data_IF_715922006671
#
_entry.id   IF_715922006671
#
_cell.length_a   1.000
_cell.length_b   1.000
_cell.length_c   1.000
_cell.angle_alpha   90.00
_cell.angle_beta   90.00
_cell.angle_gamma   90.00
#
_symmetry.space_group_name_H-M   'P 1'
#
loop_
_entity.id
_entity.type
_entity.pdbx_description
1 polymer ?
#
# COMPACT_ATOMS: atom_id res chain seq x y z
N UNK A 1 6.31 91.97 -49.46
CA UNK A 1 5.29 92.38 -49.66
C UNK A 1 4.19 91.30 -49.34
N UNK A 2 3.33 91.72 -48.50
CA UNK A 2 2.43 90.53 -47.92
C UNK A 2 2.26 89.79 -48.72
N UNK A 3 1.60 88.38 -47.93
CA UNK A 3 -0.43 88.36 -47.44
C UNK A 3 -0.33 87.12 -46.53
N UNK A 4 -1.27 86.98 -45.47
CA UNK A 4 -1.30 86.40 -45.07
C UNK A 4 -2.68 85.55 -45.69
N UNK A 5 -2.71 84.02 -44.94
CA UNK A 5 -3.75 83.44 -45.26
C UNK A 5 -4.08 82.48 -44.11
N UNK A 6 -5.39 82.80 -43.36
CA UNK A 6 -5.35 81.77 -42.44
C UNK A 6 -6.54 80.91 -41.65
N UNK A 7 -5.70 79.83 -41.28
CA UNK A 7 -7.11 79.24 -40.01
C UNK A 7 -7.33 77.92 -41.55
N UNK A 8 -7.30 76.44 -40.30
CA UNK A 8 -8.43 75.77 -40.02
C UNK A 8 -7.75 74.59 -39.24
N UNK A 9 -7.52 74.65 -37.94
CA UNK A 9 -7.23 73.63 -37.38
C UNK A 9 -7.81 72.26 -37.69
N UNK A 10 -7.66 71.71 -38.10
CA UNK A 10 -8.33 70.18 -37.65
C UNK A 10 -7.91 69.22 -36.63
N UNK A 11 -8.80 69.19 -35.98
CA UNK A 11 -8.67 67.96 -34.61
C UNK A 11 -8.72 66.70 -34.61
N UNK A 12 -7.47 66.11 -35.04
CA UNK A 12 -7.50 64.26 -35.40
C UNK A 12 -8.04 63.71 -34.35
N UNK A 13 -8.87 63.33 -33.33
CA UNK A 13 -8.69 62.64 -32.71
C UNK A 13 -8.22 60.84 -32.84
N UNK A 14 -7.03 60.52 -32.45
CA UNK A 14 -6.49 59.40 -32.18
C UNK A 14 -6.68 58.82 -31.38
N UNK A 15 -8.10 57.84 -31.26
CA UNK A 15 -8.59 56.58 -30.94
C UNK A 15 -7.74 55.64 -30.81
N UNK A 16 -6.70 55.77 -30.34
CA UNK A 16 -6.12 54.38 -29.78
C UNK A 16 -6.39 53.32 -28.84
N UNK A 17 -7.14 51.91 -29.77
CA UNK A 17 -7.72 51.18 -29.55
C UNK A 17 -6.48 50.29 -29.05
N UNK A 18 -6.10 50.16 -27.88
CA UNK A 18 -5.46 48.88 -27.13
C UNK A 18 -5.89 47.77 -26.77
N UNK A 19 -5.24 46.80 -27.50
CA UNK A 19 -5.81 45.60 -27.85
C UNK A 19 -4.63 45.32 -26.35
N UNK A 20 -5.23 44.52 -25.61
CA UNK A 20 -5.15 43.98 -24.60
C UNK A 20 -5.23 42.66 -24.29
N UNK A 21 -3.94 42.10 -25.42
CA UNK A 21 -3.77 40.64 -24.87
C UNK A 21 -3.57 40.02 -23.65
N UNK A 22 -4.59 39.77 -22.89
CA UNK A 22 -4.78 38.80 -22.26
C UNK A 22 -3.99 37.70 -22.33
N UNK A 23 -2.73 37.25 -22.00
CA UNK A 23 -2.27 36.37 -22.37
C UNK A 23 -2.26 35.05 -21.06
N UNK A 24 -3.84 34.72 -21.38
CA UNK A 24 -3.89 33.60 -20.14
C UNK A 24 -3.10 32.13 -20.25
N UNK A 25 -2.60 32.66 -18.94
CA UNK A 25 -1.21 31.33 -18.90
C UNK A 25 -2.46 30.06 -18.20
N UNK A 26 -2.64 29.35 -18.79
CA UNK A 26 -3.24 28.12 -18.33
C UNK A 26 -2.94 27.89 -17.31
N UNK A 27 -4.14 28.21 -16.33
CA UNK A 27 -4.09 27.91 -14.92
C UNK A 27 -3.38 26.49 -14.86
N UNK A 28 -2.73 25.94 -14.57
CA UNK A 28 -2.70 24.34 -13.87
C UNK A 28 -3.94 24.42 -13.04
N UNK A 29 -4.58 23.56 -13.62
CA UNK A 29 -5.77 23.42 -12.65
C UNK A 29 -5.28 22.74 -11.38
N UNK A 30 -5.36 22.79 -10.56
CA UNK A 30 -4.61 22.93 -8.92
C UNK A 30 -5.38 20.96 -8.72
N UNK A 31 -4.74 20.35 -9.39
CA UNK A 31 -4.99 18.86 -9.35
C UNK A 31 -4.77 18.61 -8.08
N UNK A 32 -6.04 18.20 -7.29
CA UNK A 32 -5.98 17.47 -5.81
C UNK A 32 -5.25 16.47 -5.79
N UNK A 33 -4.18 16.15 -4.77
CA UNK A 33 -2.99 14.87 -4.64
C UNK A 33 -3.85 13.94 -4.32
N UNK A 34 -5.25 13.88 -3.99
CA UNK A 34 -6.50 13.03 -4.04
C UNK A 34 -6.71 12.59 -5.45
N UNK A 35 -6.39 13.01 -6.41
CA UNK A 35 -6.96 12.64 -7.48
C UNK A 35 -5.84 11.66 -8.03
N UNK A 36 -4.51 12.14 -7.79
CA UNK A 36 -3.34 11.75 -8.29
C UNK A 36 -2.78 10.12 -7.59
N UNK A 37 -3.48 10.32 -6.10
CA UNK A 37 -3.10 8.85 -5.51
C UNK A 37 -4.51 8.34 -6.49
N UNK A 38 -6.26 8.50 -6.88
CA UNK A 38 -6.84 7.36 -7.23
C UNK A 38 -6.56 7.33 -9.11
N UNK A 39 -5.73 8.19 -9.40
CA UNK A 39 -4.88 7.51 -10.41
C UNK A 39 -4.11 6.79 -10.72
N UNK A 40 -3.12 6.86 -9.69
CA UNK A 40 -1.86 5.86 -9.18
C UNK A 40 -2.50 4.77 -8.77
N UNK A 41 -3.51 4.44 -8.32
CA UNK A 41 -3.93 2.89 -8.27
C UNK A 41 -4.74 2.49 -9.64
N UNK A 42 -5.65 3.23 -9.98
CA UNK A 42 -5.79 2.97 -11.86
C UNK A 42 -4.62 2.87 -12.59
N UNK A 43 -3.75 3.16 -12.42
CA UNK A 43 -2.16 2.77 -13.17
C UNK A 43 -1.51 1.34 -12.62
N UNK A 44 -1.52 1.18 -11.49
CA UNK A 44 -1.36 -0.01 -10.90
C UNK A 44 -1.96 -1.14 -11.59
N UNK A 45 -2.96 -1.01 -11.30
CA UNK A 45 -3.68 -2.32 -11.82
C UNK A 45 -4.55 -2.71 -13.06
N UNK A 46 -3.88 -1.31 -13.82
CA UNK A 46 -4.09 -1.52 -15.30
C UNK A 46 -3.34 -1.30 -16.45
N UNK A 47 -2.11 -0.96 -15.98
CA UNK A 47 -1.09 -0.88 -16.88
C UNK A 47 0.29 -2.13 -17.41
N UNK A 48 0.43 -2.28 -17.87
CA UNK A 48 1.42 -2.81 -18.59
C UNK A 48 2.94 -2.55 -18.31
N UNK A 49 3.62 -3.05 -17.19
CA UNK A 49 4.62 -2.11 -16.86
C UNK A 49 5.93 -3.91 -16.74
N UNK A 50 7.30 -3.30 -16.84
CA UNK A 50 8.43 -3.89 -16.72
C UNK A 50 9.73 -3.15 -16.52
N UNK A 51 10.43 -3.66 -15.29
CA UNK A 51 11.27 -3.11 -14.65
C UNK A 51 11.97 -3.37 -14.02
N UNK A 52 13.33 -2.99 -12.83
CA UNK A 52 13.92 -2.97 -12.09
C UNK A 52 13.52 -2.63 -10.70
N UNK A 53 12.97 -3.43 -9.77
CA UNK A 53 12.52 -2.20 -8.36
C UNK A 53 14.17 -2.13 -7.28
N UNK A 54 14.13 -1.41 -6.85
CA UNK A 54 15.02 -1.37 -5.72
C UNK A 54 14.39 -1.12 -4.51
N UNK A 55 14.38 -1.99 -3.78
CA UNK A 55 13.94 -1.90 -1.87
C UNK A 55 15.24 -1.32 -1.08
N UNK A 56 14.88 -0.44 -0.18
CA UNK A 56 15.72 -0.44 0.51
C UNK A 56 15.31 0.47 1.81
N UNK A 57 16.04 -0.51 2.65
CA UNK A 57 15.22 -0.68 4.23
C UNK A 57 17.01 -0.01 5.05
N UNK A 58 16.77 0.61 5.76
CA UNK A 58 18.51 0.84 6.58
C UNK A 58 19.56 0.74 5.71
N UNK A 59 20.59 0.46 5.90
CA UNK A 59 21.31 -0.04 5.65
C UNK A 59 21.27 -1.40 4.49
N UNK A 60 20.20 -2.01 4.69
CA UNK A 60 20.02 -3.30 3.50
C UNK A 60 19.29 -3.07 2.02
N UNK A 61 19.49 -3.54 1.11
CA UNK A 61 19.04 -3.20 -0.44
C UNK A 61 18.50 -4.99 -0.90
N UNK A 62 17.24 -4.44 -1.55
CA UNK A 62 17.14 -5.51 -2.08
C UNK A 62 16.52 -4.93 -3.54
N UNK A 63 17.29 -6.09 -4.67
CA UNK A 63 16.72 -5.77 -6.11
C UNK A 63 15.65 -6.90 -6.48
N UNK A 64 15.04 -6.41 -7.16
CA UNK A 64 14.16 -7.57 -8.31
C UNK A 64 13.43 -6.90 -9.26
N UNK A 65 13.47 -7.58 -10.23
CA UNK A 65 12.96 -7.66 -11.74
C UNK A 65 11.62 -7.94 -11.61
N UNK A 66 10.58 -6.96 -12.49
CA UNK A 66 9.13 -7.08 -11.78
C UNK A 66 8.95 -7.23 -13.31
N UNK A 67 7.84 -8.00 -13.52
CA UNK A 67 6.86 -8.18 -15.25
C UNK A 67 5.61 -7.69 -14.81
N UNK A 68 4.73 -7.26 -15.16
CA UNK A 68 3.10 -7.02 -14.74
C UNK A 68 2.53 -6.40 -15.81
N UNK A 69 1.43 -8.03 -16.59
CA UNK A 69 0.89 -7.70 -17.45
C UNK A 69 -0.71 -7.72 -17.44
N UNK A 70 -1.45 -7.05 -18.07
CA UNK A 70 -2.81 -7.10 -17.97
C UNK A 70 -3.53 -7.13 -19.11
N UNK A 71 -4.84 -7.85 -19.47
CA UNK A 71 -4.79 -8.50 -20.61
C UNK A 71 -6.49 -8.61 -20.28
N UNK A 72 -7.58 -7.70 -20.57
CA UNK A 72 -8.60 -7.57 -20.24
C UNK A 72 -8.88 -7.41 -18.84
N UNK A 73 -9.52 -8.75 -18.30
CA UNK A 73 -9.99 -8.81 -16.61
C UNK A 73 -9.15 -9.16 -16.33
N UNK A 74 -7.96 -10.09 -16.98
CA UNK A 74 -6.84 -11.10 -16.12
C UNK A 74 -5.46 -9.86 -16.01
N UNK A 75 -4.48 -10.16 -14.92
CA UNK A 75 -3.56 -9.52 -14.31
C UNK A 75 -2.58 -10.71 -14.41
N UNK A 76 -1.45 -10.87 -14.34
CA UNK A 76 -0.32 -11.98 -14.33
C UNK A 76 0.82 -10.77 -14.18
N UNK A 77 1.68 -11.33 -13.08
CA UNK A 77 2.74 -11.03 -12.72
C UNK A 77 3.68 -11.97 -12.14
N UNK A 78 5.30 -11.63 -12.81
CA UNK A 78 6.47 -12.29 -12.77
C UNK A 78 7.63 -11.11 -12.07
N UNK A 79 7.84 -11.60 -10.23
CA UNK A 79 9.04 -11.04 -9.39
C UNK A 79 9.92 -11.91 -9.77
N UNK A 80 11.14 -11.13 -10.03
CA UNK A 80 12.33 -12.35 -9.80
C UNK A 80 13.34 -11.71 -8.63
N UNK A 81 13.53 -11.89 -7.58
CA UNK A 81 14.58 -11.35 -7.16
C UNK A 81 16.15 -11.90 -7.71
N UNK A 82 16.88 -10.34 -7.86
CA UNK A 82 18.09 -10.49 -8.30
C UNK A 82 19.39 -10.53 -7.49
N UNK A 83 19.19 -11.66 -6.40
CA UNK A 83 20.38 -11.95 -5.72
C UNK A 83 20.78 -13.51 -5.82
N UNK A 84 22.01 -13.94 -5.58
CA UNK A 84 22.31 -14.92 -6.13
C UNK A 84 21.72 -16.67 -6.28
N UNK A 85 20.29 -16.36 -5.32
CA UNK A 85 19.38 -17.41 -5.11
C UNK A 85 18.54 -17.69 -6.77
N UNK A 86 18.22 -15.95 -7.05
CA UNK A 86 17.19 -16.15 -8.06
C UNK A 86 15.64 -16.48 -7.74
N UNK A 87 14.89 -16.31 -6.73
CA UNK A 87 13.66 -17.02 -6.17
C UNK A 87 12.48 -16.12 -7.05
N UNK A 88 11.88 -16.73 -7.71
CA UNK A 88 11.21 -16.30 -8.49
C UNK A 88 9.63 -16.37 -7.75
N UNK A 89 8.62 -15.17 -8.05
CA UNK A 89 7.38 -15.75 -7.66
C UNK A 89 6.52 -15.32 -9.18
N UNK A 90 5.16 -16.05 -9.54
CA UNK A 90 4.62 -15.98 -10.77
C UNK A 90 2.69 -15.87 -10.27
N UNK A 91 2.25 -14.82 -10.32
CA UNK A 91 0.99 -15.10 -10.49
C UNK A 91 -0.03 -14.96 -11.32
N UNK A 92 -1.00 -15.78 -11.15
CA UNK A 92 -1.92 -16.06 -12.56
C UNK A 92 -3.65 -16.09 -11.74
N UNK A 93 -4.33 -14.84 -12.05
CA UNK A 93 -5.75 -14.73 -11.26
C UNK A 93 -5.35 -14.98 -10.05
N UNK A 94 -5.74 -16.21 -9.23
CA UNK A 94 -5.89 -16.33 -8.29
C UNK A 94 -4.63 -17.13 -7.46
N UNK A 95 -3.76 -18.14 -8.76
CA UNK A 95 -2.59 -19.12 -8.09
C UNK A 95 -1.85 -18.29 -8.28
N UNK A 96 -0.82 -18.71 -7.34
CA UNK A 96 0.43 -18.15 -6.98
C UNK A 96 1.84 -19.04 -6.96
N UNK A 97 2.62 -19.20 -7.90
CA UNK A 97 3.40 -20.18 -7.79
C UNK A 97 4.86 -19.47 -7.51
N UNK A 98 5.42 -20.10 -6.51
CA UNK A 98 6.91 -19.45 -6.12
C UNK A 98 7.66 -21.30 -6.25
N UNK A 99 9.19 -19.99 -6.49
CA UNK A 99 10.28 -21.21 -7.46
C UNK A 99 11.01 -20.79 -6.15
N UNK A 100 11.82 -21.69 -5.77
CA UNK A 100 12.73 -22.00 -5.09
C UNK A 100 14.47 -22.42 -5.66
N UNK A 101 14.80 -22.23 -6.30
CA UNK A 101 15.86 -22.54 -7.12
C UNK A 101 16.83 -22.98 -6.23
N UNK A 102 17.63 -22.48 -5.23
CA UNK A 102 18.25 -23.10 -3.75
C UNK A 102 17.86 -24.52 -3.45
N UNK A 103 16.36 -24.67 -3.32
CA UNK A 103 15.88 -25.62 -2.49
C UNK A 103 15.39 -26.71 -3.69
N UNK A 104 15.47 -26.14 -4.88
CA UNK A 104 14.77 -27.46 -6.26
C UNK A 104 13.16 -27.44 -5.72
N UNK A 105 12.37 -26.80 -5.41
CA UNK A 105 11.13 -26.84 -4.95
C UNK A 105 10.78 -25.65 -5.63
N UNK A 106 9.41 -26.30 -6.13
CA UNK A 106 8.29 -25.13 -6.59
C UNK A 106 6.43 -25.77 -5.89
N UNK A 107 6.44 -24.31 -5.07
CA UNK A 107 5.01 -24.20 -4.55
C UNK A 107 3.93 -23.31 -4.75
N UNK A 108 3.02 -24.30 -5.06
CA UNK A 108 1.44 -23.87 -5.67
C UNK A 108 0.92 -23.33 -4.71
N UNK A 109 0.42 -22.66 -4.92
CA UNK A 109 -0.72 -22.21 -3.65
C UNK A 109 -2.00 -21.14 -4.42
N UNK A 110 -3.00 -20.94 -4.00
CA UNK A 110 -4.21 -19.68 -4.21
C UNK A 110 -3.98 -18.93 -3.79
N UNK A 111 -4.09 -17.41 -3.61
CA UNK A 111 -4.07 -16.16 -2.74
C UNK A 111 -5.38 -16.22 -2.25
N UNK A 112 -5.55 -15.67 -1.19
CA UNK A 112 -6.17 -15.43 -0.35
C UNK A 112 -6.99 -14.24 -0.58
N UNK A 113 -8.32 -14.05 -0.64
CA UNK A 113 -9.23 -12.94 -1.35
C UNK A 113 -8.85 -12.04 0.34
N UNK A 114 -8.77 -10.85 -0.40
CA UNK A 114 -8.58 -10.00 0.46
C UNK A 114 -6.58 -9.92 1.16
N UNK A 115 -5.51 -11.06 0.78
CA UNK A 115 -4.33 -11.19 0.75
C UNK A 115 -3.97 -10.27 -0.47
N UNK A 116 -3.29 -8.98 -0.25
CA UNK A 116 -2.51 -8.23 -0.59
C UNK A 116 -1.09 -8.59 -1.36
N UNK A 117 -1.46 -9.63 -1.90
CA UNK A 117 -0.91 -10.35 -2.68
C UNK A 117 -0.47 -9.96 -4.49
N UNK A 118 -0.16 -8.77 -4.26
CA UNK A 118 0.07 -7.73 -5.71
C UNK A 118 0.99 -7.54 -5.36
N UNK A 119 2.06 -7.06 -6.25
CA UNK A 119 3.12 -6.35 -6.62
C UNK A 119 4.26 -5.62 -5.59
N UNK A 120 5.42 -6.20 -5.63
CA UNK A 120 5.94 -4.78 -4.05
C UNK A 120 5.29 -3.48 -4.33
N UNK A 121 5.24 -3.08 -5.71
CA UNK A 121 4.42 -1.70 -5.29
C UNK A 121 3.27 -1.62 -4.89
N UNK A 122 2.35 -2.61 -5.54
CA UNK A 122 0.97 -2.25 -4.34
C UNK A 122 0.57 -2.79 -3.20
N UNK A 123 1.49 -3.65 -2.69
CA UNK A 123 2.03 -4.03 -1.11
C UNK A 123 2.10 -2.44 -0.11
N UNK A 124 2.81 -1.77 -0.85
CA UNK A 124 2.91 -0.36 -0.13
C UNK A 124 2.20 0.59 -0.38
N UNK A 125 0.52 0.26 -0.82
CA UNK A 125 -0.42 0.90 -0.48
C UNK A 125 -1.59 -0.01 0.22
N UNK A 126 -2.54 0.44 1.24
CA UNK A 126 -3.81 -0.19 1.02
C UNK A 126 -4.51 -0.35 -0.32
N UNK A 127 -5.44 -1.70 0.01
CA UNK A 127 -6.53 -1.38 -1.59
C UNK A 127 -7.34 -0.26 -1.15
N UNK A 128 -7.97 0.52 -0.02
CA UNK A 128 -8.89 1.52 -0.47
C UNK A 128 -7.95 2.50 0.53
N UNK A 129 -7.57 3.47 -0.14
CA UNK A 129 -6.64 4.71 0.58
C UNK A 129 -7.97 5.50 0.47
N UNK A 130 -8.28 5.90 2.11
CA UNK A 130 -9.36 7.21 2.54
C UNK A 130 -8.68 8.05 2.95
N UNK A 131 -8.95 9.26 2.15
CA UNK A 131 -8.36 10.12 2.60
C UNK A 131 -9.33 10.75 3.71
N UNK A 132 -8.15 11.25 4.64
CA UNK A 132 -8.98 11.57 5.79
C UNK A 132 -7.69 12.80 6.60
N UNK A 133 -7.99 14.19 5.91
CA UNK A 133 -7.63 15.62 5.99
C UNK A 133 -7.82 15.91 7.66
N UNK A 134 -8.26 15.05 8.30
CA UNK A 134 -8.43 15.16 10.13
C UNK A 134 -7.08 14.59 10.45
N UNK A 135 -6.53 13.39 10.15
CA UNK A 135 -4.85 13.05 10.18
C UNK A 135 -4.16 12.97 9.43
N UNK A 136 -4.29 13.18 8.56
CA UNK A 136 -3.09 13.47 7.27
C UNK A 136 -3.37 14.98 6.30
N UNK A 137 -2.33 15.69 6.19
CA UNK A 137 -2.46 16.79 5.21
C UNK A 137 -1.36 16.08 4.10
N UNK A 138 -2.27 16.58 2.88
CA UNK A 138 -1.67 16.09 1.35
C UNK A 138 -1.16 17.17 0.40
N UNK A 139 -0.05 17.16 0.13
CA UNK A 139 0.22 17.84 -0.45
C UNK A 139 0.71 17.63 -2.11
N UNK A 140 1.00 18.65 -3.12
CA UNK A 140 1.72 18.05 -4.60
C UNK A 140 2.45 18.69 -4.46
N UNK A 141 4.07 18.52 -5.21
CA UNK A 141 4.90 19.14 -5.89
C UNK A 141 5.34 18.68 -7.25
N UNK A 142 6.60 19.35 -7.67
CA UNK A 142 7.39 18.68 -8.82
C UNK A 142 8.06 17.78 -7.84
N UNK A 143 7.92 16.69 -8.53
CA UNK A 143 9.20 15.52 -8.05
C UNK A 143 10.42 15.62 -8.71
N UNK A 144 10.60 16.67 -9.89
CA UNK A 144 12.07 16.57 -10.73
C UNK A 144 11.57 15.48 -11.91
N UNK A 145 12.80 14.62 -12.14
CA UNK A 145 12.55 13.88 -13.48
C UNK A 145 13.47 12.28 -12.66
N UNK A 146 12.86 11.11 -12.79
CA UNK A 146 13.24 10.07 -12.41
C UNK A 146 13.07 8.89 -13.50
N UNK A 147 13.89 8.10 -13.52
CA UNK A 147 14.24 6.89 -14.62
C UNK A 147 13.76 7.60 -16.20
N UNK A 148 14.01 8.93 -16.39
CA UNK A 148 13.60 9.69 -17.40
C UNK A 148 12.64 10.66 -17.53
N UNK A 149 11.69 9.89 -16.64
CA UNK A 149 10.21 10.83 -16.45
C UNK A 149 10.20 11.92 -15.18
N UNK A 150 9.37 13.21 -16.17
CA UNK A 150 8.87 13.77 -15.29
C UNK A 150 7.73 13.32 -13.99
N UNK A 151 7.96 13.80 -13.23
CA UNK A 151 6.66 13.18 -11.70
C UNK A 151 6.16 14.64 -10.99
N UNK A 152 5.36 13.95 -10.68
CA UNK A 152 4.55 14.59 -9.34
C UNK A 152 4.86 14.25 -8.55
N UNK A 153 5.31 14.91 -7.22
CA UNK A 153 5.40 14.26 -5.56
C UNK A 153 4.31 14.55 -4.85
N UNK A 154 3.37 13.34 -4.47
CA UNK A 154 2.39 13.93 -3.39
C UNK A 154 3.04 13.41 -2.11
N UNK A 155 3.15 14.36 -1.24
CA UNK A 155 3.23 13.95 0.09
C UNK A 155 1.76 13.86 1.05
N UNK A 156 1.93 12.87 1.67
CA UNK A 156 0.95 12.47 3.00
C UNK A 156 1.82 11.94 3.99
N UNK A 157 1.51 13.55 4.72
CA UNK A 157 1.90 13.67 6.14
C UNK A 157 1.15 13.50 7.63
N UNK A 158 1.54 12.81 8.21
CA UNK A 158 0.69 13.02 9.37
C UNK A 158 0.66 13.41 9.98
N UNK A 159 -0.62 13.79 11.08
CA UNK A 159 -0.79 14.90 11.96
C UNK A 159 -0.43 14.71 13.26
N UNK A 160 -0.39 13.48 13.57
CA UNK A 160 0.60 12.78 15.29
C UNK A 160 1.59 11.70 15.34
N UNK A 161 1.75 10.86 15.79
CA UNK A 161 2.77 9.89 16.04
C UNK A 161 2.94 8.63 15.87
N UNK A 162 1.09 8.52 15.33
CA UNK A 162 0.75 6.83 15.27
C UNK A 162 1.24 6.33 13.99
N UNK A 163 1.54 6.80 12.94
CA UNK A 163 1.10 6.50 12.00
C UNK A 163 2.84 7.06 11.10
N UNK A 164 2.82 6.48 9.83
CA UNK A 164 3.82 6.51 9.35
C UNK A 164 3.74 7.82 8.27
N UNK A 165 4.43 8.40 7.24
CA UNK A 165 4.34 9.73 6.46
C UNK A 165 4.91 8.68 5.15
N UNK A 166 3.96 9.51 3.75
CA UNK A 166 4.94 8.78 2.41
C UNK A 166 4.59 9.89 1.50
N UNK A 167 6.00 9.55 0.48
CA UNK A 167 6.33 10.49 -0.57
C UNK A 167 5.79 9.32 -1.65
N UNK A 168 5.22 9.90 -2.50
CA UNK A 168 4.77 9.15 -3.53
C UNK A 168 5.24 9.77 -5.23
N UNK A 169 6.36 9.27 -5.73
CA UNK A 169 6.75 10.31 -7.44
C UNK A 169 6.17 9.49 -8.31
N UNK A 170 4.68 10.00 -8.66
CA UNK A 170 4.37 9.76 -9.85
C UNK A 170 4.50 10.34 -10.87
N UNK A 171 4.41 9.04 -12.28
CA UNK A 171 4.68 9.83 -13.59
C UNK A 171 3.34 10.60 -14.29
N UNK A 172 4.19 11.76 -14.23
CA UNK A 172 3.05 13.02 -14.78
C UNK A 172 1.94 12.42 -16.26
N UNK A 173 2.48 11.87 -16.70
CA UNK A 173 1.82 11.63 -17.65
C UNK A 173 0.90 10.07 -17.61
N UNK A 174 1.20 9.15 -16.67
CA UNK A 174 0.18 7.96 -16.42
C UNK A 174 -0.14 7.46 -15.22
N UNK A 175 0.66 8.41 -14.64
CA UNK A 175 0.68 8.16 -12.49
C UNK A 175 1.01 6.93 -12.17
N UNK A 176 1.87 6.35 -12.60
CA UNK A 176 2.59 5.24 -12.31
C UNK A 176 3.93 5.50 -10.98
N UNK A 177 3.72 5.37 -10.15
CA UNK A 177 4.44 5.10 -9.27
C UNK A 177 6.08 5.22 -9.41
N UNK A 178 6.87 5.64 -9.55
CA UNK A 178 8.37 5.40 -10.33
C UNK A 178 9.03 5.27 -8.71
N UNK A 179 8.55 5.95 -7.47
CA UNK A 179 9.27 6.41 -6.18
C UNK A 179 8.44 6.46 -5.17
N UNK A 180 8.74 5.29 -4.26
CA UNK A 180 7.76 5.58 -2.41
C UNK A 180 8.98 5.53 -1.41
N UNK A 181 8.37 6.42 -0.85
CA UNK A 181 9.39 6.40 0.81
C UNK A 181 8.16 6.30 1.62
N UNK A 182 8.44 5.58 2.94
CA UNK A 182 7.87 5.39 3.77
C UNK A 182 8.86 6.37 4.87
N UNK A 183 8.22 7.68 5.69
CA UNK A 183 9.24 8.36 6.44
C UNK A 183 8.61 8.58 8.10
N UNK A 184 9.57 8.83 8.77
CA UNK A 184 9.19 8.64 10.51
C UNK A 184 8.39 10.01 10.87
N UNK A 185 8.18 10.21 11.91
CA UNK A 185 7.61 11.43 12.39
C UNK A 185 9.26 12.90 12.09
N UNK A 186 9.84 12.55 12.37
CA UNK A 186 11.44 13.04 12.22
C UNK A 186 12.06 13.49 10.56
N UNK A 187 10.89 12.99 9.67
CA UNK A 187 11.35 12.64 7.99
C UNK A 187 12.26 12.01 7.33
N UNK A 188 13.24 11.16 8.68
CA UNK A 188 13.86 10.39 8.41
C UNK A 188 13.32 9.07 7.46
N UNK A 189 13.70 8.67 6.21
CA UNK A 189 13.22 7.72 5.74
C UNK A 189 13.36 6.17 6.58
N UNK A 190 12.67 5.47 6.53
CA UNK A 190 11.80 4.25 7.02
C UNK A 190 12.43 3.25 6.08
N UNK A 191 11.67 3.40 4.74
CA UNK A 191 11.68 2.34 3.90
C UNK A 191 11.97 2.86 2.65
N UNK A 192 12.24 2.87 1.75
CA UNK A 192 12.11 3.42 -0.13
C UNK A 192 11.91 2.33 -1.00
N UNK A 193 10.86 2.14 -1.94
CA UNK A 193 11.17 1.85 -3.11
C UNK A 193 11.28 2.92 -4.09
N UNK A 194 12.03 2.11 -5.27
CA UNK A 194 12.07 3.23 -6.47
C UNK A 194 12.30 2.00 -7.74
N UNK A 195 11.96 2.09 -8.93
CA UNK A 195 12.49 1.62 -10.27
C UNK A 195 14.08 2.36 -10.28
N UNK A 196 14.59 1.60 -11.01
CA UNK A 196 15.87 1.69 -11.20
C UNK A 196 16.07 1.57 -12.81
N UNK A 197 15.25 1.55 -13.69
CA UNK A 197 14.90 1.31 -14.50
C UNK A 197 12.91 1.21 -14.90
N UNK A 198 12.56 1.05 -15.67
CA UNK A 198 10.90 1.37 -16.04
C UNK A 198 10.68 1.06 -17.69
N UNK A 199 10.05 0.18 -18.21
CA UNK A 199 9.02 0.12 -19.45
C UNK A 199 7.57 0.25 -19.06
N UNK A 200 6.84 0.80 -20.04
CA UNK A 200 5.26 1.07 -20.16
C UNK A 200 4.87 0.54 -21.56
N UNK A 201 4.82 -0.87 -21.80
CA UNK A 201 4.69 -1.28 -23.21
C UNK A 201 3.19 -1.84 -23.26
N UNK A 202 2.85 -1.02 -24.32
CA UNK A 202 1.53 -1.73 -24.74
C UNK A 202 0.64 -2.85 -24.52
N UNK A 203 2.04 -3.77 -24.81
CA UNK A 203 1.46 -5.52 -24.70
C UNK A 203 2.79 -6.52 -23.80
N UNK A 204 2.34 -7.12 -22.75
CA UNK A 204 3.54 -7.81 -22.87
C UNK A 204 3.32 -9.48 -22.93
N UNK A 205 4.30 -9.96 -24.26
CA UNK A 205 4.13 -11.47 -24.57
C UNK A 205 4.44 -12.05 -23.38
N UNK A 206 2.97 -13.26 -23.32
CA UNK A 206 2.98 -14.67 -22.42
C UNK A 206 4.07 -15.44 -21.93
N UNK A 207 4.87 -15.15 -22.26
CA UNK A 207 6.52 -15.93 -22.85
C UNK A 207 7.18 -15.07 -21.02
N UNK A 208 7.37 -13.73 -21.14
CA UNK A 208 7.75 -12.95 -20.37
C UNK A 208 6.95 -13.27 -18.86
N UNK A 209 6.41 -13.92 -18.93
CA UNK A 209 6.01 -14.36 -17.06
C UNK A 209 5.59 -15.67 -17.07
N UNK A 210 6.79 -16.44 -17.80
CA UNK A 210 7.10 -17.85 -17.61
C UNK A 210 8.20 -18.05 -16.79
N UNK A 211 8.59 -19.07 -16.27
CA UNK A 211 9.85 -18.94 -14.83
C UNK A 211 11.08 -18.99 -15.76
N UNK A 212 11.95 -18.02 -15.58
CA UNK A 212 13.26 -17.45 -15.67
C UNK A 212 14.27 -18.99 -16.01
N UNK A 213 14.27 -20.25 -14.95
CA UNK A 213 14.82 -20.76 -14.85
C UNK A 213 14.10 -22.65 -14.80
N UNK A 214 14.47 -23.67 -15.48
CA UNK A 214 13.86 -24.59 -15.80
C UNK A 214 13.63 -25.17 -14.39
N UNK A 215 12.16 -25.99 -14.12
CA UNK A 215 12.20 -26.18 -13.22
C UNK A 215 11.63 -28.30 -13.03
N UNK A 216 12.58 -28.53 -14.29
CA UNK A 216 12.84 -29.80 -14.58
C UNK A 216 13.67 -31.03 -13.21
N UNK A 217 13.24 -31.60 -12.63
CA UNK A 217 13.45 -32.43 -11.54
C UNK A 217 13.37 -31.56 -9.92
N UNK A 218 12.43 -30.28 -10.39
CA UNK A 218 12.26 -29.93 -9.08
C UNK A 218 11.18 -30.69 -8.38
N UNK A 219 11.17 -30.79 -6.49
CA UNK A 219 9.55 -31.12 -5.90
C UNK A 219 8.48 -29.92 -6.18
N UNK A 220 7.55 -30.73 -6.55
CA UNK A 220 6.33 -29.75 -6.37
C UNK A 220 5.80 -29.69 -5.28
N UNK A 221 5.30 -28.52 -4.58
CA UNK A 221 4.39 -29.32 -3.64
C UNK A 221 2.96 -27.85 -3.88
N UNK A 222 1.67 -28.70 -3.69
CA UNK A 222 0.37 -27.70 -3.79
C UNK A 222 0.50 -27.52 -2.52
N UNK A 223 0.23 -26.30 -1.80
CA UNK A 223 -0.58 -26.16 -0.33
C UNK A 223 -1.80 -26.17 -0.60
N UNK A 224 -2.76 -26.94 -0.27
CA UNK A 224 -3.81 -27.34 -0.60
C UNK A 224 -4.68 -26.70 0.77
N UNK A 225 -3.70 -25.80 1.65
CA UNK A 225 -4.64 -24.95 2.41
C UNK A 225 -5.01 -23.91 1.96
N UNK A 226 -6.33 -24.26 1.30
CA UNK A 226 -7.34 -23.08 1.20
C UNK A 226 -6.86 -21.89 1.87
N UNK A 227 -5.94 -21.04 1.15
CA UNK A 227 -5.64 -19.71 1.70
C UNK A 227 -7.09 -18.85 2.27
N UNK A 228 -7.64 -19.20 3.80
CA UNK A 228 -8.57 -19.43 4.68
C UNK A 228 -9.86 -19.37 4.28
N UNK A 229 -10.63 -20.25 4.03
CA UNK A 229 -11.89 -20.86 3.50
C UNK A 229 -12.38 -19.49 3.14
N UNK A 230 -12.99 -19.00 1.90
CA UNK A 230 -13.63 -17.99 1.30
C UNK A 230 -14.35 -17.78 2.26
N UNK A 231 -14.05 -17.09 3.45
CA UNK A 231 -15.22 -16.34 3.83
C UNK A 231 -16.33 -16.10 3.26
N UNK A 232 -17.18 -17.06 3.14
CA UNK A 232 -18.25 -16.05 2.96
C UNK A 232 -18.47 -14.65 3.34
N UNK A 233 -18.58 -13.70 2.15
CA UNK A 233 -19.21 -12.51 3.10
C UNK A 233 -20.41 -12.96 3.37
N UNK A 234 -20.23 -13.25 4.29
CA UNK A 234 -21.82 -13.56 5.57
C UNK A 234 -21.05 -12.54 6.14
N UNK A 235 -20.66 -11.18 6.10
CA UNK A 235 -21.37 -10.11 7.55
C UNK A 235 -21.77 -10.65 8.56
N UNK A 236 -21.86 -12.39 8.87
CA UNK A 236 -22.41 -12.32 10.09
C UNK A 236 -21.13 -11.81 11.32
N UNK A 237 -21.65 -11.16 12.26
CA UNK A 237 -21.26 -9.99 12.67
C UNK A 237 -20.93 -11.08 14.30
N UNK A 238 -19.96 -11.76 13.62
CA UNK A 238 -18.59 -12.61 14.79
C UNK A 238 -18.88 -11.35 15.52
N UNK A 239 -19.31 -11.26 16.34
CA UNK A 239 -18.73 -10.36 17.75
C UNK A 239 -17.70 -10.91 18.08
N UNK A 240 -16.56 -9.91 18.06
CA UNK A 240 -14.67 -10.24 18.48
C UNK A 240 -15.04 -10.54 19.59
N UNK A 241 -14.40 -11.58 20.23
CA UNK A 241 -14.50 -12.06 21.96
C UNK A 241 -12.65 -11.20 22.06
N UNK A 242 -12.36 -9.86 21.62
CA UNK A 242 -11.73 -8.98 22.20
C UNK A 242 -11.67 -7.80 21.08
N UNK A 243 -11.08 -7.12 22.15
CA UNK A 243 -11.38 -5.10 21.39
C UNK A 243 -10.01 -4.60 22.30
N UNK A 244 -9.64 -3.76 21.37
CA UNK A 244 -8.77 -2.72 21.70
C UNK A 244 -9.39 -1.88 22.31
N UNK A 245 -8.94 -1.20 23.94
CA UNK A 245 -9.58 -0.36 24.58
C UNK A 245 -9.30 1.29 24.57
N UNK A 246 -7.83 1.42 24.03
CA UNK A 246 -7.56 2.36 23.84
C UNK A 246 -6.83 2.21 22.27
N UNK A 247 -7.38 2.80 20.95
CA UNK A 247 -6.47 2.78 19.66
C UNK A 247 -5.77 4.61 19.80
N UNK A 248 -5.08 4.71 18.18
CA UNK A 248 -4.80 6.08 17.99
C UNK A 248 -6.11 6.36 17.14
N UNK A 249 -6.12 8.03 17.62
CA UNK A 249 -7.15 8.85 16.83
C UNK A 249 -7.95 8.15 15.23
N UNK A 250 -8.68 7.89 15.11
CA UNK A 250 -9.16 7.61 13.57
C UNK A 250 -9.09 5.83 12.97
N UNK A 251 -8.61 5.14 14.34
CA UNK A 251 -8.31 3.65 13.73
C UNK A 251 -9.19 3.32 14.48
N UNK A 252 -10.38 2.08 13.67
CA UNK A 252 -11.51 1.29 14.09
C UNK A 252 -11.31 -0.03 13.44
N UNK A 253 -11.83 -0.93 14.56
CA UNK A 253 -11.62 -2.51 13.88
C UNK A 253 -12.26 -2.61 12.26
N UNK A 254 -11.75 -3.15 11.15
CA UNK A 254 -12.06 -3.50 9.89
C UNK A 254 -12.92 -4.99 9.57
N UNK A 255 -12.10 -5.87 10.35
CA UNK A 255 -12.13 -7.31 10.18
C UNK A 255 -12.16 -8.17 11.60
N UNK A 256 -12.67 -8.84 11.40
CA UNK A 256 -12.68 -9.88 12.27
C UNK A 256 -12.93 -11.17 12.17
N UNK A 257 -11.76 -11.73 12.25
CA UNK A 257 -11.26 -13.46 11.55
C UNK A 257 -11.07 -14.40 12.58
N UNK A 258 -11.56 -15.58 13.04
CA UNK A 258 -11.35 -16.55 13.96
C UNK A 258 -10.80 -17.75 13.15
N UNK A 259 -9.97 -18.55 13.65
CA UNK A 259 -9.53 -19.66 12.95
C UNK A 259 -8.86 -20.55 13.82
N UNK A 260 -9.64 -21.52 13.74
CA UNK A 260 -8.69 -22.88 14.43
C UNK A 260 -7.23 -23.47 13.96
N UNK A 261 -7.07 -23.48 15.07
CA UNK A 261 -5.16 -23.90 14.54
C UNK A 261 -5.39 -25.13 15.30
N UNK A 262 -4.46 -26.04 14.00
CA UNK A 262 -4.44 -27.32 14.29
C UNK A 262 -3.76 -27.93 15.72
N UNK A 263 -4.16 -28.30 16.72
CA UNK A 263 -3.41 -28.83 17.86
C UNK A 263 -4.10 -27.97 18.90
N UNK A 264 -4.45 -27.03 18.66
CA UNK A 264 -4.53 -25.69 19.68
C UNK A 264 -6.06 -26.14 20.71
N UNK A 265 -6.16 -25.66 21.78
CA UNK A 265 -7.44 -25.69 22.35
C UNK A 265 -8.34 -24.95 22.36
N UNK A 266 -8.17 -23.42 21.72
CA UNK A 266 -8.70 -22.47 21.19
C UNK A 266 -8.53 -22.18 19.67
N UNK A 267 -9.61 -21.09 19.24
CA UNK A 267 -9.18 -20.65 17.73
C UNK A 267 -8.27 -19.37 18.59
N UNK A 268 -7.37 -19.31 17.31
CA UNK A 268 -6.69 -17.89 16.74
C UNK A 268 -7.45 -16.88 16.54
N UNK A 269 -7.70 -15.47 16.83
CA UNK A 269 -8.59 -14.66 16.58
C UNK A 269 -7.51 -13.07 15.94
N UNK A 270 -8.18 -12.79 14.78
CA UNK A 270 -6.79 -12.08 14.16
C UNK A 270 -8.06 -10.83 13.72
N UNK A 271 -7.60 -9.92 14.10
CA UNK A 271 -8.60 -8.15 14.25
C UNK A 271 -7.71 -7.43 13.41
N UNK A 272 -8.41 -6.47 12.36
CA UNK A 272 -7.56 -5.08 11.97
C UNK A 272 -8.12 -4.16 12.04
N UNK A 273 -7.57 -3.39 12.52
CA UNK A 273 -7.31 -2.39 12.57
C UNK A 273 -6.67 -0.92 12.04
N UNK A 274 -7.71 -0.32 11.03
CA UNK A 274 -7.07 1.01 10.31
C UNK A 274 -7.70 2.05 10.47
N UNK A 275 -7.22 2.86 9.79
CA UNK A 275 -7.49 4.51 10.06
C UNK A 275 -7.86 5.00 8.10
N UNK A 276 -7.91 3.75 7.20
CA UNK A 276 -7.70 4.04 6.11
C UNK A 276 -6.95 4.10 4.90
N UNK A 277 -5.65 4.64 5.56
CA UNK A 277 -4.15 4.54 5.01
C UNK A 277 -3.20 3.81 5.91
N UNK A 278 -3.34 3.37 7.29
CA UNK A 278 -2.43 3.04 7.87
C UNK A 278 -2.99 1.54 8.55
N UNK A 279 -2.66 0.52 8.85
CA UNK A 279 -3.45 -0.84 9.02
C UNK A 279 -2.47 -1.21 10.47
N UNK A 280 -2.99 -1.97 11.37
CA UNK A 280 -2.67 -3.02 12.07
C UNK A 280 -3.27 -4.20 12.04
N UNK A 281 -2.54 -5.39 11.79
CA UNK A 281 -2.90 -6.79 12.44
C UNK A 281 -2.83 -7.13 14.03
N UNK A 282 -3.79 -7.81 14.16
CA UNK A 282 -3.79 -8.02 15.95
C UNK A 282 -3.89 -9.89 15.95
N UNK A 283 -3.34 -10.49 16.28
CA UNK A 283 -3.54 -11.82 16.74
C UNK A 283 -3.56 -12.28 17.88
N UNK A 284 -4.49 -12.88 17.93
CA UNK A 284 -4.23 -14.04 19.88
C UNK A 284 -4.72 -15.05 19.81
N UNK A 285 -3.71 -15.42 20.47
CA UNK A 285 -3.50 -16.84 20.50
C UNK A 285 -3.40 -17.24 21.84
N UNK A 286 -4.52 -18.77 22.19
CA UNK A 286 -4.21 -19.42 23.36
C UNK A 286 -3.17 -20.23 23.36
N UNK A 287 -2.93 -20.60 24.49
CA UNK A 287 -2.47 -21.95 24.94
C UNK A 287 -0.48 -21.87 24.62
N UNK A 288 -0.14 -20.42 24.08
CA UNK A 288 1.40 -20.24 23.95
C UNK A 288 1.96 -19.84 25.02
N UNK A 289 3.11 -19.88 25.15
CA UNK A 289 3.87 -19.39 26.19
C UNK A 289 4.83 -18.08 26.33
N UNK A 290 5.29 -17.40 26.88
CA UNK A 290 6.36 -15.97 26.29
C UNK A 290 7.38 -17.08 26.25
N UNK A 291 7.84 -17.85 27.01
CA UNK A 291 9.05 -18.61 26.74
C UNK A 291 9.49 -19.01 25.10
N UNK A 292 8.56 -19.21 24.21
CA UNK A 292 8.24 -19.85 22.86
C UNK A 292 8.18 -19.13 21.92
N UNK A 293 7.77 -17.58 21.74
CA UNK A 293 8.35 -16.89 20.76
C UNK A 293 8.77 -15.46 21.33
N UNK A 294 8.60 -15.32 22.79
CA UNK A 294 9.76 -13.90 23.01
C UNK A 294 8.80 -12.79 23.11
N UNK A 295 8.52 -11.68 24.44
CA UNK A 295 7.86 -11.12 24.66
C UNK A 295 8.79 -9.77 23.85
N UNK A 296 7.83 -8.28 23.05
CA UNK A 296 8.92 -7.13 23.05
C UNK A 296 8.12 -6.66 21.29
N UNK A 297 9.62 -5.89 21.07
CA UNK A 297 9.27 -5.41 19.37
C UNK A 297 10.33 -6.36 18.64
N UNK A 298 9.81 -6.59 17.60
CA UNK A 298 10.72 -7.12 16.32
C UNK A 298 9.94 -5.91 15.16
N UNK A 299 11.20 -5.82 14.04
CA UNK A 299 11.00 -4.76 12.99
C UNK A 299 11.21 -5.98 11.80
N UNK A 300 10.51 -5.23 10.58
CA UNK A 300 11.22 -6.31 9.52
C UNK A 300 10.67 -4.69 8.58
N UNK A 301 11.50 -4.17 7.92
CA UNK A 301 11.36 -2.63 6.81
C UNK A 301 10.18 -2.05 8.00
N UNK A 302 9.87 -1.50 7.01
CA UNK A 302 8.58 -0.03 7.81
C UNK A 302 7.66 -1.08 8.88
N UNK A 303 7.51 -2.26 8.62
CA UNK A 303 6.79 -3.00 9.70
C UNK A 303 7.09 -3.44 11.00
N UNK A 304 6.49 -2.71 12.41
CA UNK A 304 6.93 -3.44 13.36
C UNK A 304 5.86 -3.83 13.98
N UNK A 305 6.32 -5.13 14.69
CA UNK A 305 5.87 -5.92 15.91
C UNK A 305 5.80 -5.62 16.88
N UNK A 306 4.67 -5.66 17.53
CA UNK A 306 4.74 -5.88 19.59
C UNK A 306 4.33 -7.12 19.60
N UNK A 307 4.91 -7.86 20.82
CA UNK A 307 4.21 -8.90 21.12
C UNK A 307 4.19 -8.69 22.72
N UNK A 308 3.18 -9.25 23.32
CA UNK A 308 2.92 -9.26 24.88
C UNK A 308 1.78 -10.54 25.52
N UNK A 309 2.25 -11.07 26.50
CA UNK A 309 0.94 -12.09 26.98
C UNK A 309 -0.21 -10.90 27.86
N UNK A 310 -1.07 -11.32 27.95
CA UNK A 310 -2.38 -10.79 28.07
C UNK A 310 -3.21 -11.71 28.73
N UNK A 311 -3.47 -12.18 29.79
CA UNK A 311 -4.65 -13.20 30.47
C UNK A 311 -3.82 -14.29 30.62
N UNK A 312 -3.06 -14.66 29.68
CA UNK A 312 -2.44 -16.31 29.09
C UNK A 312 -3.18 -16.35 27.83
N UNK A 313 -2.86 -15.54 26.93
CA UNK A 313 -2.90 -15.67 25.87
C UNK A 313 -1.89 -14.15 25.45
N UNK A 314 -1.18 -15.41 24.12
CA UNK A 314 -0.58 -14.50 22.88
C UNK A 314 -1.00 -13.23 22.09
N UNK A 315 -1.02 -12.36 22.73
CA UNK A 315 -1.22 -10.71 21.63
C UNK A 315 -0.08 -10.57 20.79
N UNK A 316 -0.16 -10.54 19.38
CA UNK A 316 0.54 -10.14 18.41
C UNK A 316 0.28 -8.98 17.93
N UNK A 317 0.46 -7.78 17.16
CA UNK A 317 -0.11 -6.89 16.99
C UNK A 317 1.25 -6.29 15.93
N UNK A 318 1.21 -6.26 14.74
CA UNK A 318 1.70 -5.93 13.50
C UNK A 318 1.09 -5.54 12.28
N UNK A 319 1.78 -4.04 12.13
CA UNK A 319 1.82 -3.39 10.59
C UNK A 319 2.75 -2.33 10.82
N UNK A 320 2.19 -1.74 9.36
CA UNK A 320 3.19 -0.56 8.56
C UNK A 320 3.49 0.77 9.59
N UNK A 321 3.20 0.86 10.65
CA UNK A 321 3.33 2.07 12.06
C UNK A 321 4.22 1.88 12.38
N UNK A 322 4.23 3.07 13.06
CA UNK A 322 5.66 3.27 14.43
C UNK A 322 5.01 2.65 15.15
N UNK A 323 6.31 1.62 16.22
CA UNK A 323 5.82 0.94 16.75
C UNK A 323 5.50 0.82 18.38
N UNK A 324 5.38 2.50 18.65
CA UNK A 324 4.60 2.89 19.85
C UNK A 324 2.69 2.70 19.39
N UNK A 325 2.68 2.28 17.87
CA UNK A 325 0.96 2.35 17.78
C UNK A 325 0.81 0.95 17.64
N UNK A 326 1.92 -0.04 17.45
CA UNK A 326 1.69 -1.58 17.87
C UNK A 326 1.95 -1.98 19.30
N UNK A 327 2.51 -1.31 20.00
CA UNK A 327 2.33 -1.75 21.48
C UNK A 327 1.26 -0.90 22.47
N UNK A 328 0.59 0.32 21.50
CA UNK A 328 -0.38 0.60 22.33
C UNK A 328 -1.91 -0.36 22.11
N UNK A 329 -1.53 -0.54 21.02
CA UNK A 329 -2.86 -1.74 20.29
C UNK A 329 -2.89 -2.82 21.26
N UNK A 330 -1.68 -3.59 21.48
CA UNK A 330 -1.34 -4.43 21.68
C UNK A 330 -1.97 -4.57 23.00
N UNK A 331 -1.31 -3.82 23.55
CA UNK A 331 -1.22 -3.63 25.61
C UNK A 331 -2.66 -3.34 25.80
N UNK A 332 -3.43 -2.61 25.14
CA UNK A 332 -4.59 -2.21 25.20
C UNK A 332 -5.88 -3.05 24.96
N UNK A 333 -5.38 -3.94 24.50
CA UNK A 333 -6.40 -5.18 24.30
C UNK A 333 -7.06 -5.97 25.30
N UNK A 334 -8.44 -6.27 25.44
CA UNK A 334 -8.86 -6.94 26.68
C UNK A 334 -10.32 -7.68 25.65
N UNK A 335 -10.59 -8.76 26.38
CA UNK A 335 -11.70 -9.59 26.26
C UNK A 335 -12.69 -8.72 26.00
N UNK A 336 -13.73 -8.95 25.03
CA UNK A 336 -15.01 -8.39 24.54
C UNK A 336 -15.79 -8.70 25.77
N UNK A 337 -16.78 -7.94 26.64
CA UNK A 337 -17.87 -7.88 27.96
C UNK A 337 -18.88 -9.34 26.68
N UNK A 338 -19.31 -10.67 26.70
CA UNK A 338 -20.22 -11.12 26.59
C UNK A 338 -21.65 -10.00 26.78
N UNK A 339 -22.15 -9.62 25.95
CA UNK A 339 -23.57 -9.17 26.10
C UNK A 339 -24.36 -10.10 26.73
N UNK A 340 -24.76 -9.75 28.16
CA UNK A 340 -25.91 -10.43 28.62
C UNK A 340 -26.78 -10.79 27.95
N UNK A 341 -26.65 -12.31 27.80
CA UNK A 341 -28.46 -13.12 27.17
C UNK A 341 -29.66 -12.43 27.86
N UNK A 342 -30.51 -11.59 27.42
CA UNK A 342 -31.84 -10.96 27.77
C UNK A 342 -32.38 -12.24 28.18
N UNK A 343 -32.20 -12.90 29.41
CA UNK A 343 -32.77 -13.92 30.06
C UNK A 343 -34.52 -13.31 29.75
N UNK A 344 -35.27 -14.35 28.60
CA UNK A 344 -36.61 -14.20 28.58
C UNK A 344 -37.46 -14.41 30.09
N UNK A 345 -37.60 -13.56 30.46
CA UNK A 345 -38.76 -13.08 31.18
C UNK A 345 -40.03 -13.67 30.78
N UNK A 346 -40.50 -15.07 30.41
CA UNK A 346 -41.76 -15.39 30.31
C UNK A 346 -42.51 -15.65 31.69
N UNK A 347 -43.46 -15.10 31.93
CA UNK A 347 -44.76 -15.15 32.95
C UNK A 347 -45.32 -16.36 33.31
#
# INVERSE_FOLDING_TARGET
>A
MNCRLDGMRQTWSCAAFGLACVLGFPAWADSEPQEWIARMEHALDNLNYEGTLVQMHGDEASVMHVVHRVDGSDSAERITAMDEIGREIIRRGDEVTCIFPDQRTVVVGRRSAGANGASPLRQQFPDDIRFNDKYYRFAIASGGRLVGRLTWMITVKPMDQYRYGYRLWLDRSTAMPLKVQISAEDDSVVEQLLFSEISLPEQIPAAALTASVSTDGFTWRHSDTPASPATTDSASAVQPGWRAASLPPGFRLRTVRSRQVEGGDAPMEHLVYSDGIASVSVFVEAGVTASEQGEGVSRMGAANAYTAMNRGYLVTAVGEVPVRTTEMIARSLQAAEAVPVARDLRP
#
